data_IF_271848046565
#
_entry.id   IF_271848046565
#
_cell.length_a   1.000
_cell.length_b   1.000
_cell.length_c   1.000
_cell.angle_alpha   90.00
_cell.angle_beta   90.00
_cell.angle_gamma   90.00
#
_symmetry.space_group_name_H-M   'P 1'
#
loop_
_entity.id
_entity.type
_entity.pdbx_description
1 polymer ?
#
# COMPACT_ATOMS: atom_id res chain seq x y z
N UNK A 1 -1.77 3.29 -2.94
CA UNK A 1 -1.88 2.45 -1.73
C UNK A 1 -0.15 2.44 -1.33
N UNK A 2 0.19 2.93 -0.29
CA UNK A 2 1.82 3.03 0.22
C UNK A 2 2.39 1.66 -0.20
N UNK A 3 3.52 1.64 -0.95
CA UNK A 3 3.71 0.62 -1.32
C UNK A 3 4.49 -0.03 -0.29
N UNK A 4 5.33 0.19 0.83
CA UNK A 4 5.37 -0.61 2.43
C UNK A 4 4.23 -1.27 2.16
N UNK A 5 2.98 -0.99 2.55
CA UNK A 5 2.32 -1.59 3.35
C UNK A 5 1.89 -2.80 2.45
N UNK A 6 1.69 -2.81 1.05
CA UNK A 6 1.21 -3.77 0.11
C UNK A 6 2.56 -5.21 0.73
N UNK A 7 3.78 -4.74 0.93
CA UNK A 7 5.31 -5.38 0.77
C UNK A 7 5.10 -6.10 2.29
N UNK A 8 4.78 -5.49 3.51
CA UNK A 8 4.34 -6.27 4.79
C UNK A 8 3.49 -6.74 4.78
N UNK A 9 2.30 -6.63 4.24
CA UNK A 9 0.65 -7.31 4.24
C UNK A 9 1.28 -8.61 3.34
N UNK A 10 1.66 -9.00 2.42
CA UNK A 10 1.87 -9.88 1.72
C UNK A 10 2.69 -10.62 2.12
N UNK A 11 3.87 -10.51 2.63
CA UNK A 11 5.04 -10.45 3.89
C UNK A 11 4.59 -12.00 4.79
N UNK A 12 3.40 -11.27 5.45
CA UNK A 12 2.97 -11.84 6.98
C UNK A 12 1.78 -12.85 6.18
N UNK A 13 1.62 -12.36 5.06
CA UNK A 13 0.10 -13.47 4.71
C UNK A 13 1.08 -14.59 4.49
N UNK A 14 1.79 -14.72 3.06
CA UNK A 14 3.18 -15.45 3.17
C UNK A 14 3.57 -16.26 4.07
N UNK A 15 3.82 -15.80 5.18
CA UNK A 15 4.03 -16.58 6.46
C UNK A 15 3.14 -17.04 6.88
N UNK A 16 2.09 -16.87 7.32
CA UNK A 16 0.78 -18.32 7.49
C UNK A 16 0.33 -19.09 7.11
N UNK A 17 0.56 -18.66 5.25
CA UNK A 17 0.29 -19.79 3.92
C UNK A 17 1.59 -20.65 4.60
N UNK A 18 3.12 -20.46 5.09
CA UNK A 18 3.98 -20.89 5.06
C UNK A 18 3.96 -22.03 6.27
N UNK A 19 3.39 -21.33 7.58
CA UNK A 19 2.92 -22.27 8.17
C UNK A 19 1.70 -23.67 8.09
N UNK A 20 0.76 -22.93 8.02
CA UNK A 20 0.00 -24.59 6.98
C UNK A 20 0.59 -25.47 6.62
N UNK A 21 1.45 -24.49 4.83
CA UNK A 21 2.14 -25.48 4.37
C UNK A 21 3.28 -26.41 5.32
N UNK A 22 4.16 -25.68 6.10
CA UNK A 22 4.46 -26.72 7.12
C UNK A 22 3.66 -27.94 7.79
N UNK A 23 2.56 -27.12 8.46
CA UNK A 23 1.76 -28.20 9.01
C UNK A 23 1.51 -29.63 8.26
N UNK A 24 0.51 -29.36 7.13
CA UNK A 24 0.40 -30.15 6.00
C UNK A 24 1.89 -31.02 5.27
N UNK A 25 3.06 -30.49 5.27
CA UNK A 25 4.00 -31.04 4.79
C UNK A 25 4.57 -32.51 6.22
N UNK A 26 4.24 -31.71 7.72
CA UNK A 26 4.61 -32.44 8.85
C UNK A 26 3.28 -33.97 8.57
N UNK A 27 1.88 -33.55 8.57
CA UNK A 27 0.57 -34.85 8.20
C UNK A 27 1.33 -35.55 7.57
N UNK A 28 1.47 -35.09 5.57
CA UNK A 28 2.22 -35.95 4.96
C UNK A 28 3.91 -36.92 5.04
N UNK A 29 4.08 -36.72 6.22
CA UNK A 29 5.48 -37.27 6.18
C UNK A 29 6.75 -36.93 5.45
N UNK A 30 6.54 -35.71 4.79
CA UNK A 30 7.64 -35.62 4.42
C UNK A 30 8.75 -34.30 5.48
N UNK A 31 8.39 -34.28 6.42
CA UNK A 31 9.25 -33.87 7.74
C UNK A 31 8.81 -34.78 9.50
N UNK A 32 9.51 -34.78 9.94
CA UNK A 32 9.82 -35.04 11.17
C UNK A 32 9.35 -34.45 12.54
N UNK A 33 8.34 -35.43 13.14
CA UNK A 33 8.43 -34.56 14.69
C UNK A 33 8.70 -35.38 15.36
N UNK A 34 9.89 -34.51 15.97
CA UNK A 34 10.97 -35.18 17.23
C UNK A 34 10.15 -36.83 18.21
N UNK A 35 8.70 -36.99 18.13
CA UNK A 35 8.58 -38.14 18.21
C UNK A 35 8.41 -39.41 17.32
N UNK A 36 8.69 -39.53 16.39
CA UNK A 36 8.74 -40.29 15.63
C UNK A 36 10.36 -40.43 14.02
N UNK A 37 11.19 -39.81 14.61
CA UNK A 37 12.36 -39.78 13.86
C UNK A 37 12.64 -41.69 13.53
N UNK A 38 12.33 -42.18 14.71
CA UNK A 38 12.94 -43.78 14.15
C UNK A 38 12.43 -44.38 13.51
N UNK A 39 10.73 -44.23 13.30
CA UNK A 39 10.45 -45.03 11.85
C UNK A 39 10.08 -44.51 10.36
N UNK A 40 10.81 -43.55 9.96
CA UNK A 40 10.87 -42.87 8.90
C UNK A 40 11.73 -42.81 8.04
N UNK A 41 13.34 -42.74 8.79
CA UNK A 41 14.33 -41.88 8.30
C UNK A 41 14.89 -42.03 7.04
N UNK A 42 14.27 -43.62 6.69
CA UNK A 42 14.98 -44.74 5.53
C UNK A 42 14.12 -43.57 4.43
N UNK A 43 13.27 -43.41 4.49
CA UNK A 43 12.59 -42.39 3.45
C UNK A 43 12.10 -41.04 2.99
N UNK A 44 13.46 -40.48 4.59
CA UNK A 44 13.65 -38.89 4.12
C UNK A 44 15.04 -38.48 3.91
N UNK A 45 14.58 -37.55 2.32
CA UNK A 45 15.68 -37.20 2.08
C UNK A 45 16.43 -36.14 3.01
N UNK A 46 17.76 -35.48 3.15
CA UNK A 46 18.88 -34.88 3.66
C UNK A 46 17.45 -32.99 3.93
N UNK A 47 17.18 -32.80 2.94
CA UNK A 47 16.45 -31.27 3.26
C UNK A 47 15.39 -31.74 3.72
N UNK A 48 14.50 -32.72 3.90
CA UNK A 48 13.38 -33.04 4.91
C UNK A 48 13.82 -32.82 6.03
N UNK A 49 15.05 -33.43 6.66
CA UNK A 49 15.42 -33.27 7.82
C UNK A 49 15.82 -31.85 8.40
N UNK A 50 16.44 -30.99 7.37
CA UNK A 50 16.97 -29.70 7.55
C UNK A 50 15.77 -29.13 7.66
N UNK A 51 14.98 -29.24 6.91
CA UNK A 51 13.42 -28.63 7.04
C UNK A 51 12.49 -28.42 8.10
N UNK A 52 12.40 -30.15 8.63
CA UNK A 52 11.57 -30.71 9.99
C UNK A 52 11.96 -29.71 11.24
N UNK A 53 13.48 -29.07 11.57
CA UNK A 53 13.53 -27.93 12.43
C UNK A 53 13.74 -26.56 12.21
N UNK A 54 14.06 -26.46 10.50
CA UNK A 54 14.56 -25.12 10.45
C UNK A 54 13.52 -24.50 9.92
N UNK A 55 12.38 -25.14 9.26
CA UNK A 55 10.84 -24.14 8.53
C UNK A 55 10.04 -23.97 9.31
N UNK A 56 9.51 -24.54 10.00
CA UNK A 56 8.62 -24.01 10.90
C UNK A 56 8.61 -22.23 11.98
N UNK A 57 9.44 -22.63 12.30
CA UNK A 57 10.69 -21.32 13.00
C UNK A 57 11.26 -20.96 11.89
N UNK A 58 11.48 -20.41 10.81
CA UNK A 58 11.24 -19.44 9.80
C UNK A 58 10.13 -18.86 9.61
N UNK A 59 8.98 -19.80 9.41
CA UNK A 59 7.59 -19.02 8.81
C UNK A 59 7.47 -18.15 9.69
N UNK A 60 7.83 -18.42 11.18
CA UNK A 60 6.83 -17.49 12.52
C UNK A 60 7.70 -16.13 12.44
N UNK A 61 9.18 -16.48 11.89
CA UNK A 61 10.24 -15.24 12.35
C UNK A 61 9.76 -14.28 10.94
N UNK A 62 9.39 -14.99 9.74
CA UNK A 62 9.06 -14.22 8.65
C UNK A 62 7.86 -13.88 8.73
N UNK A 63 6.90 -14.44 9.68
CA UNK A 63 5.40 -13.38 10.11
C UNK A 63 5.86 -12.66 11.08
N UNK A 64 6.63 -12.48 12.02
CA UNK A 64 7.17 -11.51 12.91
C UNK A 64 7.46 -10.34 12.61
N UNK A 65 8.74 -10.36 11.24
CA UNK A 65 9.31 -9.39 10.70
C UNK A 65 8.60 -8.72 9.59
N UNK A 66 7.20 -9.69 9.21
CA UNK A 66 6.29 -8.69 7.91
C UNK A 66 5.49 -7.62 9.16
N UNK A 67 5.22 -8.28 10.48
CA UNK A 67 4.25 -7.58 11.50
C UNK A 67 5.45 -6.14 12.09
N UNK A 68 6.90 -6.50 12.74
CA UNK A 68 7.50 -5.52 13.08
C UNK A 68 7.53 -4.16 12.14
N UNK A 69 8.12 -4.73 10.37
CA UNK A 69 7.59 -3.79 9.29
C UNK A 69 6.82 -3.01 8.93
N UNK A 70 5.20 -3.27 9.47
CA UNK A 70 4.18 -2.58 9.79
C UNK A 70 4.48 -1.51 10.88
N UNK A 71 4.71 -1.69 12.22
CA UNK A 71 4.68 -0.55 12.74
C UNK A 71 5.81 -0.08 13.13
N UNK A 72 7.50 -0.58 12.38
CA UNK A 72 8.39 0.26 12.71
C UNK A 72 8.98 0.70 11.27
N UNK A 73 8.34 2.58 11.40
CA UNK A 73 9.65 3.00 10.58
C UNK A 73 10.83 3.13 11.05
N UNK A 74 11.82 2.32 10.24
CA UNK A 74 13.33 2.29 10.76
C UNK A 74 13.70 2.32 12.22
N UNK A 75 13.64 0.98 12.50
CA UNK A 75 14.22 0.83 13.89
C UNK A 75 15.60 0.07 13.40
N UNK A 76 16.99 0.39 13.46
CA UNK A 76 17.85 -0.24 13.42
C UNK A 76 18.32 -1.16 14.79
N UNK A 77 18.27 -2.47 14.51
CA UNK A 77 19.09 -3.69 15.77
C UNK A 77 20.30 -3.86 15.11
N UNK A 78 21.27 -3.79 15.69
CA UNK A 78 22.77 -4.21 16.14
C UNK A 78 23.48 -4.08 15.22
N UNK A 79 22.79 -2.18 14.57
CA UNK A 79 23.94 -1.46 13.56
C UNK A 79 23.53 -1.86 12.25
N UNK A 80 22.26 -3.30 12.04
CA UNK A 80 21.94 -3.53 10.90
C UNK A 80 20.71 -3.02 10.67
N UNK A 81 20.68 -2.24 9.47
CA UNK A 81 19.06 -2.19 9.20
C UNK A 81 17.97 -3.23 8.89
N UNK A 82 17.23 -3.50 9.63
CA UNK A 82 15.83 -3.82 9.85
C UNK A 82 15.32 -4.84 8.10
N UNK A 83 15.39 -3.77 7.22
CA UNK A 83 15.34 -4.33 5.75
C UNK A 83 16.20 -5.08 5.39
N UNK A 84 17.43 -5.23 5.86
CA UNK A 84 18.63 -6.24 5.09
C UNK A 84 18.54 -7.40 6.08
N UNK A 85 18.36 -7.32 7.10
CA UNK A 85 17.99 -8.94 7.71
C UNK A 85 16.94 -9.82 7.61
N UNK A 86 15.48 -9.27 6.97
CA UNK A 86 14.43 -9.23 6.62
C UNK A 86 14.86 -9.83 5.20
N UNK A 87 15.26 -9.16 4.35
CA UNK A 87 15.75 -9.83 2.51
C UNK A 87 16.65 -11.58 3.22
N UNK A 88 17.37 -11.63 3.65
CA UNK A 88 18.12 -12.45 4.07
C UNK A 88 17.37 -13.81 5.06
N UNK A 89 16.70 -13.38 5.62
CA UNK A 89 15.95 -14.42 6.41
C UNK A 89 14.88 -14.74 5.07
N UNK A 90 13.69 -13.88 4.54
CA UNK A 90 12.99 -14.46 3.59
C UNK A 90 13.71 -15.31 2.78
N UNK A 91 14.88 -15.02 2.09
CA UNK A 91 15.41 -16.08 0.97
C UNK A 91 15.84 -17.37 1.73
N UNK A 92 16.41 -17.43 2.77
CA UNK A 92 16.95 -18.69 4.05
C UNK A 92 15.13 -19.24 4.33
N UNK A 93 14.17 -18.84 4.42
CA UNK A 93 13.10 -19.27 4.55
C UNK A 93 12.30 -20.04 3.12
N UNK A 94 12.54 -19.67 2.05
CA UNK A 94 12.10 -20.06 0.78
C UNK A 94 13.26 -21.34 0.32
N UNK A 95 14.33 -21.23 0.46
CA UNK A 95 15.32 -21.88 0.24
C UNK A 95 15.18 -23.46 1.11
N UNK A 96 14.85 -23.48 2.62
CA UNK A 96 14.35 -24.26 3.50
C UNK A 96 13.30 -24.93 3.14
N UNK A 97 12.20 -23.99 2.47
CA UNK A 97 10.76 -24.38 2.26
C UNK A 97 11.16 -25.03 0.94
N UNK A 98 11.54 -24.79 0.21
CA UNK A 98 11.40 -25.53 -1.14
C UNK A 98 12.14 -27.21 -0.66
N UNK A 99 13.32 -26.80 -0.27
CA UNK A 99 14.16 -28.74 0.19
C UNK A 99 12.96 -28.95 1.37
N UNK A 100 11.92 -28.29 2.11
CA UNK A 100 11.57 -29.44 3.03
C UNK A 100 10.17 -29.86 1.95
N UNK A 101 9.13 -28.59 1.86
CA UNK A 101 7.47 -29.02 1.22
C UNK A 101 7.98 -29.02 0.30
N UNK A 102 8.82 -28.73 -0.71
CA UNK A 102 8.77 -29.30 -2.03
C UNK A 102 8.06 -28.08 -3.32
N UNK A 103 6.89 -28.62 -3.84
CA UNK A 103 6.32 -27.96 -4.38
C UNK A 103 5.11 -27.25 -3.94
N UNK A 104 4.84 -27.43 -2.11
CA UNK A 104 4.00 -26.52 -1.99
C UNK A 104 4.21 -25.46 -1.15
N UNK A 105 5.66 -25.22 -1.66
CA UNK A 105 5.91 -24.07 -0.38
C UNK A 105 5.71 -23.73 -1.90
N UNK A 106 5.95 -23.16 -2.92
CA UNK A 106 5.51 -22.41 -4.19
C UNK A 106 5.00 -21.03 -4.05
N UNK A 107 3.64 -21.37 -3.48
CA UNK A 107 3.06 -19.95 -2.89
C UNK A 107 2.83 -19.61 -1.76
N UNK A 108 3.64 -19.77 -0.47
CA UNK A 108 3.97 -19.15 0.26
C UNK A 108 4.92 -18.08 -0.15
N UNK A 109 6.22 -19.09 -0.88
CA UNK A 109 7.21 -18.29 -0.93
C UNK A 109 7.06 -16.95 -2.47
N UNK A 110 6.19 -17.56 -2.94
CA UNK A 110 5.92 -15.81 -4.27
C UNK A 110 5.51 -14.75 -3.45
N UNK A 111 4.43 -15.18 -2.25
CA UNK A 111 4.06 -14.18 -1.03
C UNK A 111 5.29 -13.56 -0.63
N UNK A 112 5.92 -14.55 -0.01
CA UNK A 112 7.23 -13.74 1.23
C UNK A 112 8.66 -13.10 -0.30
N UNK A 113 8.70 -13.18 -1.46
CA UNK A 113 9.54 -13.17 -1.82
C UNK A 113 9.24 -11.44 -2.67
N UNK A 114 7.94 -11.39 -2.26
CA UNK A 114 6.94 -10.09 -2.99
C UNK A 114 7.71 -9.19 -3.37
N UNK A 115 8.71 -8.60 -2.08
CA UNK A 115 9.58 -7.27 -2.42
C UNK A 115 10.41 -7.23 -3.44
N UNK A 116 10.93 -8.42 -4.05
CA UNK A 116 11.64 -8.61 -5.05
C UNK A 116 11.32 -8.35 -6.38
N UNK A 117 9.94 -8.63 -6.74
CA UNK A 117 9.88 -9.13 -8.39
C UNK A 117 8.84 -7.66 -8.07
N UNK A 118 8.19 -6.79 -6.89
CA UNK A 118 7.41 -6.16 -7.09
C UNK A 118 7.68 -4.70 -7.89
N UNK A 119 9.05 -4.54 -8.22
CA UNK A 119 9.61 -3.66 -8.99
C UNK A 119 9.64 -4.02 -10.64
N UNK A 120 9.58 -5.34 -10.49
CA UNK A 120 9.46 -5.62 -12.41
C UNK A 120 8.06 -5.59 -12.68
N UNK A 121 7.33 -5.46 -12.00
CA UNK A 121 5.55 -5.47 -12.10
C UNK A 121 5.76 -3.98 -12.37
N UNK A 122 6.03 -2.93 -11.94
CA UNK A 122 5.89 -1.66 -11.92
C UNK A 122 6.33 -0.99 -13.43
N UNK A 123 7.33 -1.40 -14.02
CA UNK A 123 7.51 -0.86 -15.21
C UNK A 123 7.38 -1.03 -16.23
N UNK A 124 5.93 -2.08 -16.55
CA UNK A 124 5.00 -1.87 -17.45
C UNK A 124 3.72 -0.71 -17.24
N UNK A 125 4.10 -0.09 -16.55
CA UNK A 125 3.12 1.24 -16.16
C UNK A 125 4.52 2.49 -15.88
N UNK A 126 4.99 3.17 -17.55
CA UNK A 126 5.51 4.35 -17.75
C UNK A 126 5.63 5.32 -16.65
N UNK A 127 6.45 5.45 -15.38
CA UNK A 127 6.25 6.87 -14.69
C UNK A 127 7.66 6.77 -14.17
N UNK A 128 8.42 7.51 -15.23
CA UNK A 128 10.12 7.79 -15.35
C UNK A 128 9.90 9.26 -14.12
N UNK A 129 10.14 9.11 -12.00
CA UNK A 129 10.40 9.88 -11.95
C UNK A 129 11.33 10.96 -12.01
N UNK A 130 11.18 12.19 -12.39
CA UNK A 130 12.39 13.13 -12.27
C UNK A 130 13.29 12.71 -11.20
N UNK A 131 14.72 12.86 -11.36
CA UNK A 131 15.47 12.60 -10.39
C UNK A 131 15.70 14.60 -10.13
N UNK A 132 14.89 14.73 -9.20
CA UNK A 132 15.59 15.88 -8.51
C UNK A 132 14.20 16.61 -7.61
N UNK A 133 14.56 16.85 -6.38
CA UNK A 133 13.91 17.20 -5.16
C UNK A 133 13.68 15.64 -4.56
N UNK A 134 14.70 15.70 -3.44
CA UNK A 134 14.32 15.06 -2.19
C UNK A 134 14.04 16.35 -1.07
N UNK A 135 12.59 16.49 -1.04
CA UNK A 135 12.58 17.66 0.49
C UNK A 135 11.41 16.77 0.98
N UNK A 136 11.40 17.00 2.70
CA UNK A 136 10.32 16.24 3.64
C UNK A 136 9.01 16.53 3.78
N UNK A 137 8.46 16.28 3.48
CA UNK A 137 6.73 17.00 4.67
C UNK A 137 5.90 16.42 3.85
N UNK A 138 4.70 15.59 4.67
CA UNK A 138 3.21 15.70 4.73
C UNK A 138 2.63 16.13 3.66
N UNK A 139 0.99 15.55 3.48
CA UNK A 139 0.16 15.38 4.13
C UNK A 139 -1.02 14.92 3.10
N UNK A 140 -1.91 13.74 3.72
CA UNK A 140 -3.55 13.45 3.10
C UNK A 140 -3.66 14.12 1.69
N UNK A 141 -3.74 13.48 0.82
CA UNK A 141 -5.07 13.60 0.04
C UNK A 141 -5.78 12.47 -0.65
N UNK A 142 -6.49 12.64 -0.09
CA UNK A 142 -7.69 11.78 -0.18
C UNK A 142 -7.75 11.47 -1.95
N UNK A 143 -8.43 10.40 -2.50
CA UNK A 143 -8.74 10.10 -4.00
C UNK A 143 -9.88 10.97 -4.36
N UNK A 144 -9.33 11.78 -5.44
CA UNK A 144 -10.52 12.69 -6.32
C UNK A 144 -10.80 11.76 -7.75
N UNK A 145 -11.33 11.14 -8.28
CA UNK A 145 -11.50 10.51 -9.70
C UNK A 145 -12.11 11.38 -10.39
N UNK A 146 -11.47 10.93 -11.86
CA UNK A 146 -12.32 11.82 -13.17
C UNK A 146 -11.28 12.86 -13.45
N UNK A 147 -10.78 13.41 -14.36
CA UNK A 147 -10.64 13.68 -15.20
C UNK A 147 -11.76 14.73 -16.34
N UNK A 148 -12.08 15.33 -16.54
CA UNK A 148 -12.86 15.88 -17.37
C UNK A 148 -12.08 17.09 -18.20
N UNK A 149 -12.25 16.90 -19.88
CA UNK A 149 -11.12 18.21 -20.80
C UNK A 149 -12.35 18.79 -20.80
N UNK A 150 -11.66 19.87 -20.81
CA UNK A 150 -11.94 21.45 -21.41
C UNK A 150 -12.89 21.72 -22.15
N UNK A 151 -13.69 23.18 -22.14
CA UNK A 151 -14.19 23.82 -23.18
C UNK A 151 -14.29 24.84 -22.73
N UNK A 152 -13.34 25.92 -23.54
CA UNK A 152 -13.72 27.35 -23.84
C UNK A 152 -14.77 27.90 -22.81
N UNK A 153 -14.02 29.30 -22.53
CA UNK A 153 -14.72 30.62 -22.70
C UNK A 153 -13.79 31.78 -22.24
N UNK A 154 -13.36 32.60 -23.41
CA UNK A 154 -12.70 34.05 -23.46
C UNK A 154 -12.02 34.61 -22.72
N UNK A 155 -11.10 35.39 -23.25
CA UNK A 155 -10.79 36.65 -22.68
C UNK A 155 -11.20 38.06 -22.88
N UNK A 156 -11.26 38.50 -21.52
CA UNK A 156 -11.16 40.53 -21.95
C UNK A 156 -11.27 40.53 -20.22
N UNK A 157 -10.46 41.38 -19.97
CA UNK A 157 -10.37 42.45 -19.11
C UNK A 157 -9.28 42.30 -17.41
N UNK A 158 -8.32 42.07 -18.07
CA UNK A 158 -7.53 42.43 -16.64
C UNK A 158 -6.71 43.70 -16.74
N UNK A 159 -6.98 44.93 -16.52
CA UNK A 159 -6.11 45.89 -16.18
C UNK A 159 -6.59 46.80 -14.53
N UNK A 160 -5.78 46.94 -13.65
CA UNK A 160 -5.51 47.67 -12.63
C UNK A 160 -5.56 47.57 -11.71
N UNK A 161 -4.95 46.23 -10.61
CA UNK A 161 -4.82 46.96 -9.52
C UNK A 161 -3.43 46.18 -8.57
N UNK A 162 -2.35 47.31 -8.72
CA UNK A 162 -1.25 46.49 -8.15
C UNK A 162 -1.20 46.55 -6.29
N UNK A 163 -0.91 45.79 -5.97
CA UNK A 163 -0.33 46.14 -4.28
C UNK A 163 -0.63 45.29 -3.36
N UNK A 164 -0.50 44.17 -2.48
CA UNK A 164 -0.04 43.49 -1.36
C UNK A 164 0.01 41.65 -1.94
N UNK A 165 1.03 41.63 -1.43
CA UNK A 165 0.81 39.45 -0.60
C UNK A 165 0.77 39.06 -1.59
N UNK A 166 1.78 38.68 -2.19
CA UNK A 166 2.03 37.32 -3.25
C UNK A 166 1.80 35.80 -2.06
N UNK A 167 0.69 35.43 -2.20
CA UNK A 167 0.67 33.64 -1.54
C UNK A 167 -0.97 33.66 -0.93
N UNK A 168 -1.69 32.81 -1.98
CA UNK A 168 -3.09 32.67 -1.33
C UNK A 168 -4.41 32.98 -1.80
N UNK A 169 -4.64 33.85 -3.13
CA UNK A 169 -5.92 34.30 -3.27
C UNK A 169 -6.30 33.36 -4.18
N UNK A 170 -5.36 32.87 -5.21
CA UNK A 170 -6.03 31.66 -6.27
C UNK A 170 -6.91 30.61 -6.07
N UNK A 171 -6.63 30.10 -4.86
CA UNK A 171 -7.25 28.93 -4.36
C UNK A 171 -8.60 29.17 -3.37
N UNK A 172 -8.50 29.87 -2.83
CA UNK A 172 -9.96 30.30 -2.58
C UNK A 172 -11.27 30.90 -3.48
N UNK A 173 -10.70 32.02 -4.15
CA UNK A 173 -11.28 31.84 -5.41
C UNK A 173 -11.70 30.93 -6.21
N UNK A 174 -11.06 30.07 -6.54
CA UNK A 174 -11.48 28.77 -7.29
C UNK A 174 -12.35 28.04 -6.52
N UNK A 175 -12.38 27.82 -5.39
CA UNK A 175 -13.47 27.24 -4.31
C UNK A 175 -14.53 27.83 -4.27
N UNK A 176 -14.34 28.88 -4.16
CA UNK A 176 -15.77 30.33 -4.32
C UNK A 176 -16.48 30.01 -5.29
N UNK A 177 -16.02 30.15 -6.28
CA UNK A 177 -16.63 30.03 -7.90
C UNK A 177 -17.35 28.77 -7.78
N UNK A 178 -16.37 27.54 -7.80
CA UNK A 178 -16.78 26.42 -8.10
C UNK A 178 -18.59 25.87 -6.90
N UNK A 179 -18.26 26.90 -5.66
CA UNK A 179 -19.39 26.43 -5.01
C UNK A 179 -20.62 27.07 -5.24
N UNK A 180 -20.27 28.23 -5.88
CA UNK A 180 -21.64 29.67 -6.85
C UNK A 180 -22.18 28.48 -8.11
N UNK A 181 -21.48 27.68 -8.85
CA UNK A 181 -21.95 27.32 -9.62
C UNK A 181 -22.56 26.12 -9.70
N UNK A 182 -22.46 25.32 -8.31
CA UNK A 182 -22.78 24.01 -7.72
C UNK A 182 -24.13 24.47 -7.35
N UNK A 183 -24.36 25.66 -6.59
CA UNK A 183 -25.34 26.08 -6.35
C UNK A 183 -26.63 26.51 -7.22
N UNK A 184 -26.51 27.26 -8.69
CA UNK A 184 -26.93 27.52 -9.25
C UNK A 184 -27.55 26.24 -9.93
N UNK A 185 -26.65 25.37 -10.48
CA UNK A 185 -27.03 23.78 -10.95
C UNK A 185 -27.89 23.49 -10.17
N UNK A 186 -27.95 23.41 -8.94
CA UNK A 186 -28.90 22.80 -7.96
C UNK A 186 -30.01 23.49 -7.79
N UNK A 187 -30.48 25.52 -8.25
CA UNK A 187 -31.01 25.69 -8.61
C UNK A 187 -32.14 25.44 -9.30
N UNK A 188 -31.06 25.42 -10.82
CA UNK A 188 -32.07 25.31 -11.66
C UNK A 188 -32.69 24.12 -11.68
N UNK A 189 -32.39 22.84 -10.88
CA UNK A 189 -33.17 22.10 -11.15
C UNK A 189 -34.37 21.27 -10.05
N UNK A 190 -34.92 22.84 -9.03
CA UNK A 190 -35.71 23.46 -7.95
C UNK A 190 -35.23 22.51 -6.98
N UNK A 191 -33.91 22.25 -6.51
CA UNK A 191 -33.64 21.68 -4.95
C UNK A 191 -33.88 22.32 -4.09
N UNK A 192 -33.87 21.65 -2.92
CA UNK A 192 -34.43 21.85 -1.63
C UNK A 192 -33.66 23.26 -1.22
N UNK A 193 -33.59 24.24 -0.40
CA UNK A 193 -32.77 25.44 -0.22
C UNK A 193 -32.08 24.39 0.82
N UNK A 194 -32.43 24.09 1.82
CA UNK A 194 -31.95 23.39 2.85
C UNK A 194 -30.92 22.44 2.52
N UNK A 195 -31.25 21.74 1.52
CA UNK A 195 -30.20 20.69 0.53
C UNK A 195 -28.89 21.47 -0.14
N UNK A 196 -29.24 22.32 -0.55
CA UNK A 196 -28.45 23.64 -1.47
C UNK A 196 -27.44 24.17 -0.34
N UNK A 197 -27.68 24.21 0.74
CA UNK A 197 -26.85 25.06 1.52
C UNK A 197 -26.01 24.08 2.34
N UNK A 198 -26.74 22.82 2.59
CA UNK A 198 -25.68 21.77 3.26
C UNK A 198 -24.46 21.15 2.14
N UNK A 199 -25.02 21.13 0.89
CA UNK A 199 -24.05 20.32 -0.30
C UNK A 199 -22.86 21.73 -0.35
N UNK A 200 -23.51 22.80 -0.41
CA UNK A 200 -22.16 23.94 -0.94
C UNK A 200 -21.89 24.39 0.01
N UNK A 201 -22.65 24.71 0.90
CA UNK A 201 -21.90 25.54 2.53
C UNK A 201 -22.50 26.67 2.34
N UNK A 202 -23.24 27.45 1.41
CA UNK A 202 -23.12 28.92 1.59
C UNK A 202 -24.42 29.39 1.90
N UNK A 203 -24.06 30.27 2.48
CA UNK A 203 -25.59 31.29 3.33
C UNK A 203 -26.78 31.55 2.31
N UNK A 204 -27.76 31.20 3.23
CA UNK A 204 -29.07 31.86 2.72
C UNK A 204 -29.00 33.04 1.97
N UNK A 205 -28.59 34.05 2.04
CA UNK A 205 -28.43 35.22 1.87
C UNK A 205 -27.61 35.26 0.22
N UNK A 206 -26.38 34.44 0.38
CA UNK A 206 -25.41 34.00 -0.80
C UNK A 206 -26.41 33.32 -1.99
N UNK A 207 -27.05 32.33 -1.41
CA UNK A 207 -28.10 31.55 -2.34
C UNK A 207 -29.16 32.49 -2.96
N UNK A 208 -29.51 33.49 -2.32
CA UNK A 208 -30.38 34.48 -2.64
C UNK A 208 -30.17 35.32 -3.61
N UNK A 209 -29.19 35.97 -3.86
CA UNK A 209 -28.32 36.63 -4.88
C UNK A 209 -27.85 35.87 -6.16
N UNK A 210 -27.40 34.64 -5.77
CA UNK A 210 -27.32 33.77 -7.00
C UNK A 210 -28.97 34.41 -8.11
N UNK A 211 -29.82 34.03 -6.96
CA UNK A 211 -31.35 33.35 -7.55
C UNK A 211 -32.00 34.88 -8.32
N UNK A 212 -31.10 35.90 -8.14
CA UNK A 212 -31.50 37.06 -8.92
C UNK A 212 -31.10 37.37 -10.02
#
# INVERSE_FOLDING_TARGET
MKSQFLEWYTQAIGGIIGVFVCIYSYLNGWMFVYGNINQNFDHLNFGGVISSYCLLPLCLITLFLGIIKGFSMDVSICNIHISSINKVISIITVIVGILGAKFYFFIPAIFILFYLYKPMIKVNGQYKPNPEIEDYNETEQMFCTKEYINTSLDSDNILALEGKSINSPQKNIKYLETRKIMALELLDKNSDLEFIMELTGLTFDEIQELKK
#
